data_IF_871553884888
#
_entry.id   IF_871553884888
#
_cell.length_a   1.000
_cell.length_b   1.000
_cell.length_c   1.000
_cell.angle_alpha   90.00
_cell.angle_beta   90.00
_cell.angle_gamma   90.00
#
_symmetry.space_group_name_H-M   'P 1'
#
loop_
_entity.id
_entity.type
_entity.pdbx_description
1 polymer ?
#
# COMPACT_ATOMS: atom_id res chain seq x y z
N UNK A 1 25.21 -19.01 -21.19
CA UNK A 1 26.49 -19.59 -20.35
C UNK A 1 27.24 -18.06 -19.54
N UNK A 2 27.93 -18.94 -18.50
CA UNK A 2 28.60 -17.24 -17.70
C UNK A 2 29.61 -17.39 -18.53
N UNK A 3 29.90 -16.40 -18.89
CA UNK A 3 31.36 -15.42 -19.15
C UNK A 3 32.48 -16.01 -17.60
N UNK A 4 33.28 -16.45 -18.09
CA UNK A 4 34.34 -16.82 -17.36
C UNK A 4 34.89 -15.91 -16.22
N UNK A 5 35.00 -16.04 -14.81
CA UNK A 5 35.71 -14.89 -14.16
C UNK A 5 37.06 -14.55 -14.17
N UNK A 6 37.32 -13.03 -14.76
CA UNK A 6 38.33 -12.61 -14.87
C UNK A 6 38.67 -11.39 -14.14
N UNK A 7 39.92 -11.02 -13.67
CA UNK A 7 40.31 -9.79 -12.82
C UNK A 7 40.89 -8.90 -13.91
N UNK A 8 40.25 -7.49 -13.73
CA UNK A 8 40.53 -5.98 -14.60
C UNK A 8 42.18 -6.48 -14.81
N UNK A 9 42.56 -6.02 -16.33
CA UNK A 9 43.41 -5.50 -16.77
C UNK A 9 44.11 -4.18 -16.11
N UNK A 10 45.31 -3.66 -16.26
CA UNK A 10 45.78 -2.14 -15.74
C UNK A 10 45.01 -1.37 -16.31
N UNK A 11 44.54 -1.48 -17.37
CA UNK A 11 43.27 0.01 -18.08
C UNK A 11 42.01 -0.23 -17.17
N UNK A 12 41.51 -1.47 -17.29
CA UNK A 12 40.27 -1.72 -16.87
C UNK A 12 40.09 -1.17 -15.24
N UNK A 13 41.28 -1.52 -14.80
CA UNK A 13 41.29 -0.86 -13.10
C UNK A 13 41.27 0.28 -13.11
N UNK A 14 41.84 1.32 -13.69
CA UNK A 14 41.84 2.41 -14.14
C UNK A 14 40.27 3.39 -13.82
N UNK A 15 39.28 2.69 -15.24
CA UNK A 15 37.98 2.88 -15.12
C UNK A 15 37.84 2.25 -13.36
N UNK A 16 37.48 2.12 -13.06
CA UNK A 16 37.07 1.41 -11.90
C UNK A 16 37.88 2.68 -10.50
N UNK A 17 38.87 2.75 -10.65
CA UNK A 17 39.14 3.67 -9.25
C UNK A 17 38.77 4.90 -9.89
N UNK A 18 38.72 5.35 -11.04
CA UNK A 18 38.48 6.68 -11.36
C UNK A 18 36.63 6.67 -11.79
N UNK A 19 36.04 5.90 -11.39
CA UNK A 19 34.54 5.81 -11.47
C UNK A 19 33.75 6.46 -10.18
N UNK A 20 32.95 7.31 -10.71
CA UNK A 20 31.93 8.17 -9.88
C UNK A 20 30.76 8.11 -10.35
N UNK A 21 29.88 8.37 -9.52
CA UNK A 21 28.56 8.20 -9.12
C UNK A 21 27.61 9.48 -8.77
N UNK A 22 26.83 9.83 -9.67
CA UNK A 22 26.07 11.00 -9.35
C UNK A 22 24.43 11.49 -9.34
N UNK A 23 23.89 11.94 -8.49
CA UNK A 23 22.74 11.89 -9.09
C UNK A 23 22.16 12.69 -10.40
N UNK A 24 21.36 12.05 -11.40
CA UNK A 24 21.04 12.87 -12.74
C UNK A 24 20.53 14.20 -11.95
N UNK A 25 20.57 15.37 -13.00
CA UNK A 25 19.77 16.17 -13.13
C UNK A 25 18.47 15.71 -13.69
N UNK A 26 17.25 16.53 -14.12
CA UNK A 26 15.86 16.61 -14.34
C UNK A 26 15.98 16.46 -15.92
N UNK A 27 17.21 17.51 -16.69
CA UNK A 27 17.83 17.18 -18.09
C UNK A 27 18.12 16.23 -18.64
N UNK A 28 18.53 15.44 -17.63
CA UNK A 28 19.02 14.08 -18.23
C UNK A 28 18.48 12.76 -18.31
N UNK A 29 17.19 13.07 -17.54
CA UNK A 29 16.01 12.33 -16.94
C UNK A 29 15.37 11.55 -18.65
N UNK A 30 15.20 12.01 -19.25
CA UNK A 30 15.03 11.24 -20.66
C UNK A 30 16.19 10.85 -21.49
N UNK A 31 17.19 10.96 -21.31
CA UNK A 31 18.54 10.07 -21.85
C UNK A 31 18.39 8.99 -20.85
N UNK A 32 18.18 8.96 -19.68
CA UNK A 32 18.34 7.60 -18.66
C UNK A 32 17.20 6.67 -18.99
N UNK A 33 15.88 7.56 -19.12
CA UNK A 33 14.92 6.35 -19.33
C UNK A 33 14.93 6.30 -20.25
N UNK A 34 15.29 6.49 -21.65
CA UNK A 34 15.53 5.91 -22.89
C UNK A 34 16.01 5.01 -22.98
N UNK A 35 17.48 5.04 -22.08
CA UNK A 35 18.85 3.90 -21.96
C UNK A 35 17.92 2.50 -21.58
N UNK A 36 17.26 2.85 -20.12
CA UNK A 36 16.68 2.05 -19.85
C UNK A 36 15.54 1.21 -20.60
N UNK A 37 14.48 2.61 -21.02
CA UNK A 37 13.96 1.22 -22.13
C UNK A 37 14.28 0.64 -23.43
N UNK A 38 15.35 0.89 -23.89
CA UNK A 38 16.05 -0.17 -24.64
C UNK A 38 17.03 -1.14 -24.24
N UNK A 39 17.64 -0.87 -23.39
CA UNK A 39 18.72 -2.11 -22.98
C UNK A 39 18.25 -2.66 -21.68
N UNK A 40 16.91 -2.13 -20.81
CA UNK A 40 17.03 -3.19 -19.36
C UNK A 40 16.02 -4.28 -19.74
N UNK A 41 16.23 -5.44 -19.46
CA UNK A 41 15.23 -6.18 -19.62
C UNK A 41 13.87 -6.13 -19.45
N UNK A 42 13.70 -5.45 -18.19
CA UNK A 42 11.85 -4.99 -18.25
C UNK A 42 11.88 -3.61 -18.50
N UNK A 43 12.54 -2.87 -19.31
CA UNK A 43 12.24 -2.04 -19.78
C UNK A 43 12.27 -0.87 -19.12
N UNK A 44 11.67 -0.03 -19.69
CA UNK A 44 11.32 1.81 -18.96
C UNK A 44 10.65 0.98 -17.74
N UNK A 45 10.26 2.26 -16.79
CA UNK A 45 8.99 2.34 -15.66
C UNK A 45 8.68 3.79 -14.97
N UNK A 46 7.40 3.84 -14.64
CA UNK A 46 7.06 5.07 -14.30
C UNK A 46 6.87 4.94 -12.62
N UNK A 47 8.10 5.37 -12.13
CA UNK A 47 7.91 5.23 -10.60
C UNK A 47 7.07 5.43 -9.47
N UNK A 48 6.96 4.50 -8.48
CA UNK A 48 5.92 5.46 -7.71
C UNK A 48 6.55 5.87 -6.22
N UNK A 49 6.19 7.06 -5.78
CA UNK A 49 6.47 7.75 -4.56
C UNK A 49 7.67 8.21 -4.63
N UNK A 50 8.65 8.03 -3.45
CA UNK A 50 10.35 8.87 -3.63
C UNK A 50 10.94 7.94 -4.36
N UNK A 51 11.82 8.85 -5.15
CA UNK A 51 12.81 8.08 -5.85
C UNK A 51 14.29 8.87 -6.49
N UNK A 52 15.36 7.91 -6.53
CA UNK A 52 16.78 8.25 -6.60
C UNK A 52 17.72 8.11 -8.08
N UNK A 53 17.50 8.85 -9.03
CA UNK A 53 18.67 8.39 -9.96
C UNK A 53 19.91 8.70 -10.32
N UNK A 54 20.79 7.38 -10.02
CA UNK A 54 22.36 7.71 -10.02
C UNK A 54 22.84 6.89 -11.29
N UNK A 55 23.82 7.45 -12.26
CA UNK A 55 24.31 7.51 -13.18
C UNK A 55 26.27 7.21 -12.82
N UNK A 56 26.29 6.09 -12.99
CA UNK A 56 27.69 6.09 -12.99
C UNK A 56 28.64 6.16 -14.23
N UNK A 57 29.66 6.79 -13.85
CA UNK A 57 30.57 7.76 -15.23
C UNK A 57 31.41 7.46 -14.93
N UNK A 58 32.39 7.12 -16.19
CA UNK A 58 33.70 7.80 -16.44
C UNK A 58 34.39 8.14 -17.38
N UNK A 59 34.92 9.53 -16.88
CA UNK A 59 35.35 10.89 -17.76
C UNK A 59 34.23 11.50 -19.16
N UNK A 60 33.24 11.44 -18.07
CA UNK A 60 31.88 11.91 -18.60
C UNK A 60 31.06 11.02 -19.85
N UNK A 61 31.55 9.44 -19.50
CA UNK A 61 30.78 8.34 -20.29
C UNK A 61 29.76 8.23 -19.28
N UNK A 62 28.63 7.63 -19.50
CA UNK A 62 27.73 6.70 -18.57
C UNK A 62 27.77 5.19 -18.55
N UNK A 63 28.90 4.45 -17.56
CA UNK A 63 28.61 3.26 -18.03
C UNK A 63 28.01 2.32 -17.21
N UNK A 64 26.81 3.04 -16.02
CA UNK A 64 26.00 1.74 -15.42
C UNK A 64 24.59 2.86 -15.11
N UNK A 65 23.50 2.64 -15.31
CA UNK A 65 22.35 3.40 -14.34
C UNK A 65 21.81 2.21 -13.14
N UNK A 66 21.71 3.16 -11.72
CA UNK A 66 20.91 2.54 -10.84
C UNK A 66 19.74 3.60 -10.48
N UNK A 67 18.41 2.60 -10.40
CA UNK A 67 17.32 3.63 -9.84
C UNK A 67 16.41 3.18 -8.93
N UNK A 68 16.65 3.89 -7.75
CA UNK A 68 15.93 3.51 -6.03
C UNK A 68 14.60 3.80 -6.34
N UNK A 69 13.35 3.72 -5.88
CA UNK A 69 12.18 3.37 -5.08
C UNK A 69 11.72 3.60 -4.36
N UNK A 70 10.47 3.79 -3.82
CA UNK A 70 9.71 3.52 -2.27
C UNK A 70 9.70 1.90 -2.44
N UNK A 71 10.08 1.49 -1.15
CA UNK A 71 10.07 -0.10 -1.20
C UNK A 71 8.65 -0.46 -1.36
N UNK A 72 8.22 -1.62 -1.66
CA UNK A 72 7.53 -2.33 -1.23
C UNK A 72 6.82 -2.66 -0.53
N UNK A 73 5.22 -2.10 -0.33
CA UNK A 73 4.48 -2.26 1.34
C UNK A 73 4.24 -3.07 1.67
N UNK A 74 4.23 -4.87 1.25
CA UNK A 74 4.37 -6.21 1.85
C UNK A 74 5.45 -6.76 1.30
N UNK A 75 5.85 -7.25 2.42
CA UNK A 75 7.24 -8.19 2.06
C UNK A 75 7.48 -9.39 3.09
N UNK A 76 6.69 -10.41 3.05
CA UNK A 76 7.16 -11.31 4.40
C UNK A 76 8.74 -12.04 4.77
N UNK A 77 9.44 -11.72 3.62
CA UNK A 77 10.97 -12.22 4.21
C UNK A 77 11.68 -11.23 4.79
N UNK A 78 11.28 -9.71 4.10
CA UNK A 78 11.60 -8.38 4.84
C UNK A 78 10.92 -8.28 6.15
N UNK A 79 9.78 -8.56 6.68
CA UNK A 79 9.10 -7.74 7.90
C UNK A 79 9.78 -8.61 8.75
N UNK A 80 9.94 -10.20 8.39
CA UNK A 80 10.84 -11.34 10.17
C UNK A 80 12.08 -10.91 9.57
N UNK A 81 13.13 -10.41 8.53
CA UNK A 81 13.83 -10.08 9.08
C UNK A 81 14.35 -8.85 9.67
N UNK A 82 13.60 -7.74 9.16
CA UNK A 82 13.77 -6.48 10.23
C UNK A 82 13.21 -6.62 11.67
N UNK A 83 12.03 -7.74 11.08
CA UNK A 83 11.57 -7.77 13.15
C UNK A 83 10.46 -6.67 13.51
N UNK A 84 10.22 -5.87 13.06
CA UNK A 84 9.43 -4.94 13.27
C UNK A 84 7.83 -5.28 13.26
N UNK A 85 7.28 -4.19 14.24
CA UNK A 85 5.52 -4.65 14.67
C UNK A 85 5.18 -3.74 13.10
N UNK A 86 3.56 -4.32 12.60
CA UNK A 86 2.84 -3.89 11.92
C UNK A 86 2.89 -2.47 11.59
N UNK A 87 2.66 -1.64 12.80
CA UNK A 87 2.74 -0.39 12.99
C UNK A 87 3.96 0.58 12.65
N UNK A 88 5.07 0.15 13.49
CA UNK A 88 6.40 0.42 13.06
C UNK A 88 6.65 -0.20 11.48
N UNK A 89 6.41 -0.73 10.89
CA UNK A 89 6.18 -0.85 9.07
C UNK A 89 5.75 -0.27 8.76
N UNK A 90 4.61 0.34 8.75
CA UNK A 90 3.39 1.15 8.67
C UNK A 90 4.30 2.81 8.28
N UNK A 91 4.80 3.14 9.66
CA UNK A 91 5.02 4.48 9.90
C UNK A 91 6.57 4.62 9.53
N UNK A 92 7.31 3.33 9.33
CA UNK A 92 8.90 3.58 9.30
C UNK A 92 9.01 2.98 7.43
N UNK A 93 8.36 2.76 7.17
CA UNK A 93 8.52 2.36 5.69
C UNK A 93 9.12 3.63 4.53
N UNK A 94 9.24 4.38 4.87
CA UNK A 94 10.32 5.37 4.35
C UNK A 94 11.51 5.50 4.57
N UNK A 95 11.71 4.86 5.34
CA UNK A 95 13.41 4.63 5.88
C UNK A 95 13.56 3.60 4.85
N UNK A 96 13.51 2.54 4.11
CA UNK A 96 13.18 1.57 3.17
C UNK A 96 13.22 1.94 2.06
N UNK A 97 14.15 1.33 0.98
CA UNK A 97 14.02 2.20 -0.53
C UNK A 97 14.39 0.78 -1.47
N UNK A 98 14.20 0.80 -2.46
CA UNK A 98 13.75 -0.45 -3.24
C UNK A 98 14.77 0.09 -4.59
N UNK A 99 15.84 -0.55 -4.93
CA UNK A 99 16.42 -0.27 -6.23
C UNK A 99 16.01 -1.32 -7.32
N UNK A 100 15.09 -0.47 -7.86
CA UNK A 100 14.24 -1.45 -9.00
C UNK A 100 14.53 -1.52 -10.54
N UNK A 101 15.75 -0.44 -10.87
CA UNK A 101 16.66 -0.95 -11.74
C UNK A 101 18.22 -0.57 -11.89
N UNK A 102 18.79 -1.89 -12.57
CA UNK A 102 20.26 -1.50 -12.45
C UNK A 102 20.54 -2.08 -13.80
N UNK A 103 21.51 -1.46 -14.45
CA UNK A 103 21.94 -2.06 -15.50
C UNK A 103 23.16 -1.34 -15.67
N UNK A 104 23.86 -2.02 -16.57
CA UNK A 104 25.13 -2.02 -16.72
C UNK A 104 25.13 -2.07 -18.39
N UNK A 105 25.75 -0.12 -18.87
CA UNK A 105 25.31 0.00 -20.58
C UNK A 105 25.86 -1.08 -21.67
N UNK A 106 25.32 -1.24 -22.56
CA UNK A 106 26.04 -2.50 -23.79
C UNK A 106 27.45 -1.46 -23.45
N UNK A 107 27.77 -2.51 -24.09
CA UNK A 107 29.81 -2.21 -24.24
C UNK A 107 30.64 -2.05 -23.17
N UNK A 108 30.00 -1.70 -22.04
CA UNK A 108 30.58 -1.39 -21.08
C UNK A 108 31.04 -2.86 -20.23
N UNK A 109 31.91 -3.80 -21.04
CA UNK A 109 32.51 -4.76 -19.92
C UNK A 109 33.16 -4.81 -19.52
N UNK A 110 33.65 -4.21 -18.22
CA UNK A 110 34.88 -4.21 -17.55
C UNK A 110 34.06 -4.99 -15.98
N UNK A 111 35.32 -6.07 -16.01
CA UNK A 111 34.82 -6.86 -14.79
C UNK A 111 34.77 -5.87 -13.44
N UNK A 112 33.82 -6.85 -12.75
CA UNK A 112 33.52 -5.52 -11.26
C UNK A 112 32.90 -4.50 -11.47
N UNK A 113 32.86 -3.52 -12.79
CA UNK A 113 31.98 -2.56 -12.81
C UNK A 113 30.28 -2.65 -12.51
N UNK A 114 29.84 -3.74 -12.39
CA UNK A 114 28.16 -3.89 -11.65
C UNK A 114 29.03 -3.45 -10.28
N UNK A 115 29.77 -4.47 -9.68
CA UNK A 115 29.68 -3.95 -8.09
C UNK A 115 30.11 -3.18 -7.32
N UNK A 116 31.62 -2.01 -8.24
CA UNK A 116 31.84 -0.87 -8.05
C UNK A 116 30.64 -0.11 -8.15
N UNK A 117 29.69 0.47 -9.44
CA UNK A 117 28.97 0.89 -9.61
C UNK A 117 28.01 0.99 -8.48
N UNK A 118 27.64 -0.42 -8.05
CA UNK A 118 26.59 -0.73 -6.90
C UNK A 118 27.07 0.21 -5.31
N UNK A 119 28.49 -0.39 -5.09
CA UNK A 119 29.39 0.37 -3.71
C UNK A 119 28.64 1.63 -3.72
N UNK A 120 29.87 2.21 -4.43
CA UNK A 120 29.47 4.13 -5.29
C UNK A 120 28.69 4.27 -5.02
N UNK A 121 27.54 4.08 -5.49
CA UNK A 121 25.69 4.86 -5.37
C UNK A 121 25.39 4.22 -3.75
N UNK A 122 25.42 3.23 -3.30
CA UNK A 122 24.89 2.74 -1.73
C UNK A 122 25.55 3.82 -1.03
N UNK A 123 27.35 3.93 -0.90
CA UNK A 123 27.70 4.94 -0.32
C UNK A 123 27.34 6.48 -0.22
N UNK A 124 26.40 6.73 -1.09
CA UNK A 124 26.03 8.66 -1.36
C UNK A 124 24.31 8.20 -1.27
N UNK A 125 23.77 6.89 -1.40
CA UNK A 125 21.98 7.45 -1.14
C UNK A 125 21.58 7.81 -0.31
N UNK A 126 21.87 7.49 1.00
CA UNK A 126 20.97 8.18 2.46
C UNK A 126 21.06 9.49 2.36
N UNK A 127 22.34 9.66 1.90
CA UNK A 127 22.66 10.93 1.55
C UNK A 127 22.20 11.90 1.00
N UNK A 128 22.09 12.02 -0.48
CA UNK A 128 21.00 12.05 -1.59
C UNK A 128 19.50 12.25 -1.10
N UNK A 129 19.34 11.25 -0.37
CA UNK A 129 17.55 11.19 -0.60
C UNK A 129 17.25 12.16 0.81
N UNK A 130 18.14 12.23 1.80
CA UNK A 130 18.20 13.24 2.90
C UNK A 130 17.98 14.49 2.38
N UNK A 131 19.09 14.92 1.23
CA UNK A 131 19.12 16.36 0.70
C UNK A 131 17.48 16.28 0.10
N UNK A 132 17.43 15.57 -0.41
CA UNK A 132 16.01 15.30 -1.47
C UNK A 132 14.77 15.31 -1.06
N UNK A 133 14.52 14.73 0.44
CA UNK A 133 12.98 14.34 0.61
C UNK A 133 13.20 14.53 2.41
N UNK A 134 13.97 15.34 2.70
CA UNK A 134 14.33 15.55 4.18
C UNK A 134 14.19 14.59 5.23
N UNK A 135 14.96 12.90 5.14
CA UNK A 135 14.74 12.45 5.43
C UNK A 135 15.90 10.77 4.74
N UNK A 136 16.91 10.34 5.63
CA UNK A 136 17.97 9.11 4.92
C UNK A 136 16.71 7.93 4.89
N UNK A 137 17.65 7.53 3.97
CA UNK A 137 16.91 5.62 3.47
C UNK A 137 18.05 5.00 4.69
N UNK A 138 17.67 3.92 5.44
CA UNK A 138 18.27 2.95 6.24
C UNK A 138 18.42 1.46 5.66
N UNK A 139 17.68 0.99 4.97
CA UNK A 139 17.20 -0.27 4.27
C UNK A 139 17.29 -0.34 2.81
N UNK A 140 18.05 -1.07 1.91
CA UNK A 140 17.68 -0.88 0.66
C UNK A 140 17.57 -2.50 0.12
N UNK A 141 16.60 -2.73 -0.71
CA UNK A 141 15.68 -4.20 -1.24
C UNK A 141 16.03 -3.81 -2.55
N UNK A 142 15.93 -5.05 -3.23
CA UNK A 142 16.07 -5.71 -4.48
C UNK A 142 15.44 -6.62 -5.02
N UNK A 143 14.52 -7.20 -6.21
CA UNK A 143 14.07 -8.00 -6.53
C UNK A 143 15.31 -8.68 -7.37
N UNK A 144 15.63 -9.71 -7.47
CA UNK A 144 16.26 -10.31 -8.53
C UNK A 144 15.84 -11.47 -9.39
N UNK A 145 15.55 -11.62 -10.85
CA UNK A 145 15.06 -12.87 -11.23
C UNK A 145 16.70 -14.14 -11.41
N UNK A 146 16.18 -14.87 -10.65
CA UNK A 146 17.03 -15.83 -10.77
C UNK A 146 17.22 -16.68 -12.05
N UNK A 147 16.13 -16.25 -12.78
CA UNK A 147 16.31 -17.22 -14.25
C UNK A 147 17.52 -16.31 -14.98
N UNK A 148 17.24 -15.19 -15.26
CA UNK A 148 18.37 -14.12 -16.13
C UNK A 148 19.63 -13.98 -14.67
N UNK A 149 19.57 -13.82 -13.84
CA UNK A 149 20.57 -13.06 -13.10
C UNK A 149 21.09 -13.98 -11.94
N UNK A 150 22.54 -13.91 -11.25
CA UNK A 150 22.89 -15.21 -10.28
C UNK A 150 23.07 -13.96 -9.42
N UNK A 151 22.53 -12.52 -9.09
CA UNK A 151 22.88 -11.66 -8.16
C UNK A 151 24.39 -11.41 -7.79
N UNK A 152 25.09 -11.81 -8.46
CA UNK A 152 26.59 -11.64 -8.01
C UNK A 152 27.15 -10.32 -7.78
N UNK A 153 26.44 -9.11 -8.27
CA UNK A 153 26.84 -7.88 -8.24
C UNK A 153 26.38 -7.83 -6.41
N UNK A 154 25.00 -7.93 -6.26
CA UNK A 154 24.43 -7.68 -5.17
C UNK A 154 24.84 -8.60 -3.84
N UNK A 155 25.75 -10.18 -4.17
CA UNK A 155 26.25 -10.54 -3.22
C UNK A 155 27.67 -9.85 -2.63
N UNK A 156 28.63 -9.28 -4.20
CA UNK A 156 29.58 -9.17 -3.40
C UNK A 156 29.90 -7.59 -3.22
N UNK A 157 28.50 -6.85 -3.31
CA UNK A 157 28.40 -5.57 -2.60
C UNK A 157 27.99 -5.54 -1.09
N UNK A 158 27.60 -6.96 -0.97
CA UNK A 158 27.68 -7.32 0.97
C UNK A 158 26.01 -7.56 1.02
N UNK A 159 25.08 -7.49 -0.01
CA UNK A 159 23.80 -7.62 -0.01
C UNK A 159 23.35 -9.17 0.75
N UNK A 160 22.11 -9.41 1.83
CA UNK A 160 21.88 -10.58 1.88
C UNK A 160 20.53 -10.77 1.30
N UNK A 161 20.60 -12.47 0.66
CA UNK A 161 19.81 -13.03 -0.01
C UNK A 161 18.60 -13.13 1.22
N UNK A 162 17.64 -12.99 1.04
CA UNK A 162 16.37 -13.59 2.05
C UNK A 162 15.19 -14.71 1.30
N UNK A 163 15.72 -14.97 0.05
CA UNK A 163 15.39 -16.18 -0.55
C UNK A 163 13.96 -15.67 -1.50
N UNK A 164 13.44 -16.58 -1.85
CA UNK A 164 12.00 -16.37 -3.11
C UNK A 164 11.21 -15.60 -2.79
N UNK A 165 10.29 -14.37 -3.43
CA UNK A 165 9.17 -13.98 -3.14
C UNK A 165 8.07 -14.72 -3.84
N UNK A 166 6.72 -15.21 -3.31
CA UNK A 166 6.01 -15.72 -3.44
C UNK A 166 5.13 -15.30 -5.41
N UNK A 167 5.88 -14.45 -6.09
CA UNK A 167 5.33 -14.24 -7.21
C UNK A 167 4.55 -13.23 -7.71
N UNK A 168 4.09 -12.75 -6.74
CA UNK A 168 3.21 -11.81 -6.79
C UNK A 168 3.51 -10.21 -7.55
N UNK A 169 2.64 -9.97 -8.62
CA UNK A 169 2.92 -8.24 -9.12
C UNK A 169 1.72 -7.52 -8.97
N UNK A 170 2.25 -6.19 -9.02
CA UNK A 170 0.95 -5.39 -8.77
C UNK A 170 0.49 -4.68 -10.28
N UNK A 171 -0.95 -5.36 -10.44
CA UNK A 171 -1.47 -5.23 -11.77
C UNK A 171 -1.86 -3.77 -11.96
N UNK A 172 -2.63 -3.47 -10.73
CA UNK A 172 -3.32 -1.58 -11.02
C UNK A 172 -3.70 -1.77 -9.23
N UNK A 173 -3.64 -0.14 -8.83
CA UNK A 173 -3.53 0.36 -7.64
C UNK A 173 -4.07 -0.95 -7.04
N UNK A 174 -3.29 -1.14 -6.09
CA UNK A 174 -4.03 -2.76 -5.06
C UNK A 174 -4.57 -3.93 -5.40
N UNK A 175 -3.92 -4.34 -6.66
CA UNK A 175 -3.85 -5.46 -7.02
C UNK A 175 -2.81 -6.02 -7.28
N UNK A 176 -3.04 -7.25 -6.67
CA UNK A 176 -1.69 -7.94 -6.90
C UNK A 176 -2.46 -9.33 -7.59
N UNK A 177 -1.50 -9.51 -8.65
CA UNK A 177 -1.54 -10.82 -9.92
C UNK A 177 -1.08 -11.97 -9.39
N UNK A 178 -1.15 -13.15 -9.27
CA UNK A 178 0.05 -14.42 -9.22
C UNK A 178 0.48 -14.21 -10.28
N UNK A 179 1.93 -13.82 -10.81
CA UNK A 179 2.25 -14.37 -12.19
C UNK A 179 3.36 -15.58 -12.21
N UNK A 180 3.71 -16.33 -10.90
CA UNK A 180 4.44 -17.40 -10.87
C UNK A 180 5.87 -17.48 -10.88
N UNK A 181 6.39 -16.38 -11.17
CA UNK A 181 7.66 -15.91 -11.56
C UNK A 181 8.43 -15.35 -10.07
N UNK A 182 9.11 -15.99 -9.03
CA UNK A 182 9.45 -15.98 -7.81
C UNK A 182 10.97 -15.12 -8.48
N UNK A 183 11.17 -13.99 -7.81
CA UNK A 183 12.47 -13.49 -7.38
C UNK A 183 12.92 -13.28 -6.06
N UNK A 184 14.19 -13.18 -6.52
CA UNK A 184 15.17 -13.39 -5.10
C UNK A 184 14.90 -11.94 -4.30
N UNK A 185 15.13 -12.11 -2.65
CA UNK A 185 14.98 -10.56 -2.36
C UNK A 185 16.21 -10.60 -1.91
N UNK A 186 17.09 -9.69 -2.41
CA UNK A 186 18.12 -8.99 -1.28
C UNK A 186 18.08 -7.67 -0.82
N UNK A 187 18.87 -7.91 -0.08
CA UNK A 187 18.20 -6.93 1.10
C UNK A 187 19.94 -6.18 1.64
N UNK A 188 19.93 -4.89 1.74
CA UNK A 188 21.52 -4.30 2.47
C UNK A 188 20.89 -3.28 3.47
N UNK A 189 21.75 -3.21 4.87
CA UNK A 189 21.62 -2.14 5.41
C UNK A 189 22.41 -1.04 4.88
N UNK A 190 22.14 0.07 5.14
CA UNK A 190 22.86 1.20 4.79
C UNK A 190 23.41 1.75 5.51
N UNK A 191 22.84 1.67 7.11
CA UNK A 191 22.63 2.20 8.45
C UNK A 191 23.52 1.16 9.03
N UNK A 192 24.79 1.80 10.32
CA UNK A 192 24.79 0.56 11.14
C UNK A 192 23.43 -0.08 11.95
N UNK A 193 23.47 -0.97 11.98
CA UNK A 193 22.01 -1.82 12.76
C UNK A 193 20.84 -0.88 12.32
N UNK A 194 20.88 -0.88 11.28
CA UNK A 194 19.49 -0.35 10.50
C UNK A 194 18.10 -1.09 11.12
N UNK A 195 18.30 -2.43 11.09
CA UNK A 195 17.33 -3.66 11.29
C UNK A 195 16.96 -2.54 13.38
N UNK A 196 17.74 -2.62 13.88
CA UNK A 196 17.32 -2.41 15.39
C UNK A 196 17.21 -1.33 15.76
N UNK A 197 17.40 -0.18 14.72
CA UNK A 197 16.97 1.38 14.87
C UNK A 197 15.38 1.26 13.94
N UNK A 198 14.84 0.23 13.57
CA UNK A 198 13.83 0.67 13.10
C UNK A 198 12.88 -0.07 13.36
N UNK A 199 13.41 -1.06 14.72
CA UNK A 199 12.52 -1.42 15.66
C UNK A 199 12.53 -0.98 16.78
N UNK A 200 12.90 0.12 17.28
CA UNK A 200 12.83 0.92 18.56
C UNK A 200 11.49 1.59 19.02
N UNK A 201 10.92 1.80 20.08
CA UNK A 201 9.56 2.44 20.46
C UNK A 201 9.88 3.48 19.68
N UNK A 202 10.61 4.76 19.92
CA UNK A 202 10.35 5.73 19.24
C UNK A 202 11.56 6.28 18.09
N UNK A 203 11.66 6.44 17.08
CA UNK A 203 12.79 7.46 16.62
C UNK A 203 12.97 8.93 17.25
N UNK A 204 13.92 9.37 16.88
CA UNK A 204 14.06 10.37 17.59
C UNK A 204 13.23 11.60 16.45
N UNK A 205 12.62 12.86 17.66
CA UNK A 205 11.74 13.39 17.33
C UNK A 205 11.67 14.60 16.12
N UNK A 206 12.90 14.47 15.21
CA UNK A 206 13.04 15.34 14.15
C UNK A 206 12.65 14.47 13.07
N UNK A 207 13.39 12.71 13.41
CA UNK A 207 13.12 11.83 12.20
C UNK A 207 11.82 11.61 12.37
N UNK A 208 11.04 11.68 13.53
CA UNK A 208 9.79 10.59 13.07
C UNK A 208 9.09 12.00 12.92
N UNK A 209 9.33 13.29 12.81
CA UNK A 209 8.13 14.41 12.45
C UNK A 209 8.31 14.39 10.66
N UNK A 210 9.00 13.66 10.22
CA UNK A 210 9.44 13.60 8.82
C UNK A 210 8.96 12.61 7.86
N UNK A 211 9.26 11.27 8.92
CA UNK A 211 8.94 10.15 8.44
C UNK A 211 7.48 9.71 8.80
N UNK A 212 6.78 9.43 10.22
CA UNK A 212 5.71 8.93 10.64
C UNK A 212 4.77 10.11 9.95
N UNK A 213 4.97 10.98 10.28
CA UNK A 213 4.11 12.12 10.19
C UNK A 213 3.20 12.55 8.98
N UNK A 214 4.06 11.72 7.62
CA UNK A 214 3.58 11.67 6.30
C UNK A 214 2.42 10.54 6.22
N UNK A 215 2.12 8.92 7.54
CA UNK A 215 1.46 8.41 7.58
C UNK A 215 0.78 8.60 8.72
N UNK A 216 -1.24 8.85 7.82
CA UNK A 216 -2.02 9.39 8.99
C UNK A 216 -2.13 8.41 9.98
N UNK A 217 -2.46 8.78 11.17
CA UNK A 217 -2.69 7.44 11.99
C UNK A 217 -4.01 7.09 11.84
N UNK A 218 -3.73 5.44 12.30
CA UNK A 218 -4.86 4.64 11.99
C UNK A 218 -5.94 4.88 13.03
N UNK A 219 -7.41 4.99 12.24
CA UNK A 219 -8.31 5.56 12.91
C UNK A 219 -8.17 4.49 13.53
N UNK A 220 -8.60 4.68 14.98
CA UNK A 220 -8.87 3.82 16.29
C UNK A 220 -10.02 4.51 16.91
N UNK A 221 -11.33 3.14 16.43
CA UNK A 221 -12.64 3.03 17.07
C UNK A 221 -12.31 2.89 18.73
N UNK A 222 -12.97 3.76 19.61
CA UNK A 222 -13.24 3.59 20.95
C UNK A 222 -14.29 2.45 21.34
N UNK A 223 -14.12 2.03 22.15
CA UNK A 223 -15.20 1.58 22.87
C UNK A 223 -16.93 2.01 22.70
N UNK A 224 -16.55 3.08 23.35
CA UNK A 224 -17.68 4.06 23.13
C UNK A 224 -18.20 4.54 21.53
N UNK A 225 -17.50 4.91 20.92
CA UNK A 225 -17.64 4.67 19.30
C UNK A 225 -18.55 3.02 18.42
N UNK A 226 -17.69 2.13 19.07
CA UNK A 226 -18.50 0.59 18.82
C UNK A 226 -19.78 0.56 19.37
N UNK A 227 -20.46 1.20 20.63
CA UNK A 227 -21.41 1.30 20.91
C UNK A 227 -22.35 2.01 19.93
N UNK A 228 -22.18 3.40 20.09
CA UNK A 228 -22.82 4.23 19.10
C UNK A 228 -23.01 4.02 18.25
N UNK A 229 -22.29 3.44 17.16
CA UNK A 229 -22.08 2.74 15.71
C UNK A 229 -22.93 1.47 15.79
N UNK A 230 -23.19 0.83 16.90
CA UNK A 230 -24.69 -0.64 17.33
C UNK A 230 -25.82 0.01 17.36
N UNK A 231 -25.77 1.17 18.05
CA UNK A 231 -26.95 2.01 18.38
C UNK A 231 -27.55 2.68 16.97
N UNK A 232 -27.01 3.26 16.19
CA UNK A 232 -27.27 3.44 14.59
C UNK A 232 -27.92 2.31 13.94
N UNK A 233 -27.17 1.18 13.63
CA UNK A 233 -27.48 0.12 13.36
C UNK A 233 -28.75 -0.28 13.76
N UNK A 234 -28.60 -0.01 15.15
CA UNK A 234 -30.10 -0.91 15.17
C UNK A 234 -31.39 0.12 14.68
N UNK A 235 -31.53 0.55 14.19
CA UNK A 235 -32.50 1.69 13.35
C UNK A 235 -32.85 0.90 11.86
N UNK A 236 -32.07 0.14 11.93
CA UNK A 236 -32.37 -1.10 10.75
C UNK A 236 -32.78 -1.85 11.21
N UNK A 237 -34.49 -2.59 10.01
CA UNK A 237 -35.05 -3.43 10.35
C UNK A 237 -34.41 -4.86 10.17
N UNK A 238 -34.56 -5.78 11.45
CA UNK A 238 -33.59 -6.76 11.44
C UNK A 238 -35.30 -7.92 10.87
N UNK A 239 -34.58 -8.08 9.26
CA UNK A 239 -35.85 -9.29 8.19
C UNK A 239 -35.58 -10.38 8.89
N UNK A 240 -35.02 -10.81 9.83
CA UNK A 240 -34.83 -12.34 10.20
C UNK A 240 -35.82 -12.65 11.56
N UNK A 241 -36.29 -14.03 11.29
CA UNK A 241 -37.33 -14.52 11.65
C UNK A 241 -36.96 -14.93 13.14
N UNK A 242 -35.81 -15.28 13.47
CA UNK A 242 -35.18 -16.60 14.51
C UNK A 242 -34.20 -15.37 15.06
N UNK A 243 -34.31 -15.06 16.32
CA UNK A 243 -33.66 -14.48 17.39
C UNK A 243 -32.46 -15.59 17.55
N UNK A 244 -31.21 -15.24 16.69
CA UNK A 244 -29.94 -16.15 16.73
C UNK A 244 -29.28 -15.49 17.86
N UNK A 245 -27.92 -16.11 17.99
CA UNK A 245 -27.16 -15.34 18.85
C UNK A 245 -26.35 -14.37 18.99
N UNK A 246 -26.78 -13.69 17.46
CA UNK A 246 -26.38 -12.24 16.91
C UNK A 246 -27.30 -10.92 16.69
N UNK A 247 -27.11 -10.00 17.06
CA UNK A 247 -28.03 -8.94 16.46
C UNK A 247 -27.91 -8.50 15.48
N UNK A 248 -28.80 -7.64 14.36
CA UNK A 248 -28.35 -7.39 13.25
C UNK A 248 -27.44 -6.67 13.72
N UNK A 249 -27.58 -5.75 14.58
CA UNK A 249 -27.08 -3.83 14.73
C UNK A 249 -25.75 -4.44 15.34
N UNK A 250 -25.68 -5.78 15.94
CA UNK A 250 -23.89 -6.37 16.00
C UNK A 250 -23.19 -6.04 15.12
N UNK A 251 -23.67 -7.42 14.37
CA UNK A 251 -23.31 -7.70 12.64
C UNK A 251 -22.35 -6.79 11.84
N UNK A 252 -23.71 -5.65 11.83
CA UNK A 252 -23.24 -4.50 10.40
C UNK A 252 -22.04 -3.62 11.79
N UNK A 253 -22.61 -3.54 12.97
CA UNK A 253 -21.20 -3.04 13.49
C UNK A 253 -19.79 -3.19 12.99
N UNK A 254 -20.06 -4.79 13.57
CA UNK A 254 -18.71 -5.69 13.25
C UNK A 254 -18.21 -5.54 11.55
N UNK A 255 -18.77 -5.49 10.73
CA UNK A 255 -18.44 -5.12 9.27
C UNK A 255 -18.08 -3.96 9.09
N UNK A 256 -18.73 -2.84 9.67
CA UNK A 256 -17.80 -1.48 9.72
C UNK A 256 -16.52 -1.38 10.16
N UNK A 257 -16.72 -1.89 11.21
CA UNK A 257 -15.07 -2.03 12.24
C UNK A 257 -14.26 -2.60 11.52
N UNK A 258 -14.61 -3.93 11.11
CA UNK A 258 -13.52 -4.56 10.02
C UNK A 258 -13.53 -3.68 8.71
N UNK A 259 -14.23 -3.09 7.89
CA UNK A 259 -13.57 -2.06 6.75
C UNK A 259 -12.98 -0.96 7.51
N UNK A 260 -12.96 -0.39 8.46
CA UNK A 260 -12.43 0.47 9.01
C UNK A 260 -11.11 0.53 8.89
N UNK A 261 -10.50 -1.11 10.13
CA UNK A 261 -9.68 -1.48 10.45
C UNK A 261 -8.90 -2.01 9.44
N UNK A 262 -9.13 -2.27 8.22
CA UNK A 262 -8.78 -3.45 7.36
C UNK A 262 -8.84 -4.20 5.91
N UNK A 263 -10.35 -3.54 5.84
CA UNK A 263 -10.97 -3.64 4.36
C UNK A 263 -11.24 -5.19 4.15
N UNK A 264 -11.79 -6.08 4.37
CA UNK A 264 -11.94 -7.74 4.13
C UNK A 264 -12.19 -7.73 3.06
N UNK A 265 -11.35 -8.35 2.38
CA UNK A 265 -11.74 -8.95 0.69
C UNK A 265 -12.59 -9.79 0.75
N UNK A 266 -13.96 -10.24 1.76
CA UNK A 266 -14.97 -11.16 1.81
C UNK A 266 -15.03 -11.80 3.10
N UNK A 267 -16.41 -12.69 3.04
CA UNK A 267 -16.97 -13.06 4.33
C UNK A 267 -16.12 -13.87 5.33
N UNK A 268 -14.93 -14.48 4.79
CA UNK A 268 -13.50 -15.43 5.33
C UNK A 268 -13.28 -14.05 5.95
N UNK A 269 -12.54 -12.92 5.72
CA UNK A 269 -11.54 -11.77 6.38
C UNK A 269 -12.81 -10.92 7.41
N UNK A 270 -14.06 -11.10 7.07
CA UNK A 270 -14.72 -10.57 8.14
C UNK A 270 -14.81 -11.40 9.41
N UNK A 271 -15.08 -12.77 9.02
CA UNK A 271 -14.84 -14.50 10.01
C UNK A 271 -13.42 -13.87 10.96
N UNK A 272 -12.38 -14.05 10.24
CA UNK A 272 -11.33 -13.80 10.67
C UNK A 272 -11.01 -12.23 11.84
N UNK A 273 -11.77 -11.37 11.26
CA UNK A 273 -11.78 -9.99 11.91
C UNK A 273 -12.50 -10.12 13.15
N UNK A 274 -13.52 -10.82 13.36
CA UNK A 274 -14.50 -11.02 14.14
C UNK A 274 -13.88 -11.77 15.55
N UNK A 275 -12.90 -12.53 14.76
CA UNK A 275 -12.43 -13.51 15.91
C UNK A 275 -11.24 -13.26 17.14
N UNK A 276 -10.83 -11.69 16.50
CA UNK A 276 -10.09 -10.66 17.39
C UNK A 276 -10.47 -10.02 18.51
N UNK A 277 -11.75 -9.41 18.37
CA UNK A 277 -13.05 -9.31 19.57
C UNK A 277 -12.88 -10.05 20.86
N UNK A 278 -12.37 -9.18 21.72
CA UNK A 278 -12.59 -9.89 23.35
C UNK A 278 -13.69 -10.05 23.15
N UNK A 279 -14.06 -10.89 24.40
CA UNK A 279 -15.52 -11.37 25.01
C UNK A 279 -16.20 -10.29 25.22
N UNK A 280 -15.28 -8.86 25.77
CA UNK A 280 -15.83 -7.83 26.75
C UNK A 280 -16.60 -6.89 25.15
N UNK A 281 -15.82 -6.88 24.45
CA UNK A 281 -16.06 -6.42 22.50
C UNK A 281 -17.04 -6.87 22.24
N UNK A 282 -17.09 -8.55 21.95
CA UNK A 282 -18.50 -9.50 21.51
C UNK A 282 -19.61 -8.93 22.61
N UNK A 283 -19.67 -8.95 24.36
CA UNK A 283 -20.78 -8.09 24.57
C UNK A 283 -20.79 -7.12 24.33
N UNK A 284 -20.30 -5.74 24.22
CA UNK A 284 -20.51 -4.88 24.01
C UNK A 284 -21.63 -4.63 22.60
N UNK A 285 -21.04 -5.56 21.25
CA UNK A 285 -21.48 -5.56 20.22
C UNK A 285 -22.73 -6.42 20.49
N UNK A 286 -23.12 -6.82 21.38
CA UNK A 286 -25.12 -7.23 21.55
C UNK A 286 -24.75 -9.00 21.81
N UNK A 287 -23.69 -9.26 21.19
CA UNK A 287 -23.48 -10.86 21.26
C UNK A 287 -24.09 -12.06 22.58
N UNK A 288 -24.66 -12.85 22.48
CA UNK A 288 -25.84 -13.74 23.33
C UNK A 288 -24.00 -14.64 23.91
N UNK A 289 -24.47 -14.55 25.01
CA UNK A 289 -23.60 -15.87 25.55
C UNK A 289 -23.95 -17.68 25.79
N UNK A 290 -23.26 -17.84 25.01
CA UNK A 290 -23.24 -19.32 24.66
C UNK A 290 -23.74 -19.71 26.23
N UNK A 291 -24.66 -20.81 26.54
CA UNK A 291 -24.90 -21.56 27.85
C UNK A 291 -24.14 -22.42 28.03
N UNK A 292 -23.33 -23.14 27.40
CA UNK A 292 -22.76 -24.54 27.06
C UNK A 292 -21.70 -23.88 27.40
N UNK A 293 -20.95 -23.13 27.02
CA UNK A 293 -19.31 -23.36 27.17
C UNK A 293 -19.20 -21.46 27.87
N UNK A 294 -20.15 -20.67 27.77
CA UNK A 294 -20.14 -19.47 28.80
C UNK A 294 -19.37 -18.70 28.41
N UNK A 295 -19.54 -18.64 26.76
CA UNK A 295 -18.55 -17.25 26.24
C UNK A 295 -19.73 -16.98 25.30
N UNK A 296 -18.82 -15.37 24.90
CA UNK A 296 -19.40 -14.80 23.44
C UNK A 296 -19.17 -15.18 22.06
N UNK A 297 -19.18 -16.17 21.55
CA UNK A 297 -19.41 -16.62 19.83
C UNK A 297 -19.10 -15.64 19.27
N UNK A 298 -17.84 -15.81 18.25
CA UNK A 298 -17.77 -15.05 17.46
C UNK A 298 -18.50 -15.24 15.95
N UNK A 299 -19.29 -14.83 14.72
CA UNK A 299 -19.93 -14.89 14.05
C UNK A 299 -19.06 -16.14 12.96
N UNK A 300 -20.27 -16.71 12.02
CA UNK A 300 -19.31 -17.68 11.20
C UNK A 300 -19.38 -16.81 9.46
N UNK A 301 -18.74 -17.36 9.13
CA UNK A 301 -18.37 -16.85 7.03
C UNK A 301 -20.03 -16.94 6.65
N UNK A 302 -21.03 -18.18 7.50
CA UNK A 302 -22.13 -17.98 6.83
C UNK A 302 -23.03 -16.94 7.45
N UNK A 303 -22.75 -16.85 8.38
CA UNK A 303 -23.51 -15.84 9.00
C UNK A 303 -23.26 -14.15 8.71
N UNK A 304 -22.18 -13.90 8.35
CA UNK A 304 -22.00 -12.78 7.40
C UNK A 304 -22.64 -13.00 5.88
N UNK A 305 -22.43 -13.94 5.50
CA UNK A 305 -23.12 -14.18 4.20
C UNK A 305 -24.11 -13.76 3.64
N UNK A 306 -25.02 -14.34 4.60
CA UNK A 306 -26.73 -14.39 5.16
C UNK A 306 -26.94 -12.87 5.10
N UNK A 307 -26.20 -12.40 6.11
CA UNK A 307 -27.04 -10.97 6.41
C UNK A 307 -26.56 -10.01 5.59
N UNK A 308 -25.46 -9.86 4.76
CA UNK A 308 -24.96 -9.06 3.64
C UNK A 308 -25.69 -9.24 2.63
N UNK A 309 -26.01 -9.96 2.57
CA UNK A 309 -26.64 -10.66 1.14
C UNK A 309 -28.21 -10.19 1.00
N UNK A 310 -28.80 -9.92 1.99
CA UNK A 310 -30.50 -9.81 2.93
C UNK A 310 -30.89 -8.21 3.20
N UNK A 311 -29.78 -7.42 3.78
CA UNK A 311 -30.13 -6.31 4.59
C UNK A 311 -30.05 -5.19 3.64
N UNK A 312 -31.00 -4.89 3.94
CA UNK A 312 -31.49 -3.04 2.98
C UNK A 312 -30.37 -2.16 3.27
N UNK A 313 -29.29 -1.85 2.12
CA UNK A 313 -28.52 -1.03 2.16
C UNK A 313 -28.62 0.33 2.37
N UNK A 314 -29.44 0.49 1.68
CA UNK A 314 -30.26 2.36 1.78
C UNK A 314 -30.31 2.30 3.31
N UNK A 315 -31.00 1.80 4.24
CA UNK A 315 -31.07 2.04 5.60
C UNK A 315 -29.47 1.70 6.55
N UNK A 316 -28.95 0.78 5.58
CA UNK A 316 -27.68 0.96 6.72
C UNK A 316 -26.47 2.17 6.20
N UNK A 317 -27.02 2.38 5.01
CA UNK A 317 -26.29 3.63 4.50
C UNK A 317 -26.86 4.80 5.65
N UNK A 318 -28.34 4.79 5.59
CA UNK A 318 -28.70 6.23 6.26
C UNK A 318 -27.82 6.11 7.65
N UNK A 319 -28.40 4.52 8.39
CA UNK A 319 -27.43 4.83 9.90
C UNK A 319 -26.04 5.28 10.27
N UNK A 320 -25.35 4.83 8.94
CA UNK A 320 -23.74 5.65 8.90
C UNK A 320 -23.57 6.75 8.67
N UNK A 321 -24.58 7.47 7.90
CA UNK A 321 -24.68 8.41 7.68
C UNK A 321 -25.13 9.24 9.15
N UNK A 322 -26.13 8.88 9.68
CA UNK A 322 -25.98 9.82 10.95
C UNK A 322 -25.36 9.66 11.94
N UNK A 323 -24.52 8.29 12.54
CA UNK A 323 -23.38 7.76 12.85
C UNK A 323 -22.09 9.07 12.20
N UNK A 324 -21.46 9.28 11.09
CA UNK A 324 -20.91 9.99 10.87
C UNK A 324 -21.35 11.33 11.10
N UNK A 325 -23.12 12.20 11.20
CA UNK A 325 -23.02 13.13 11.55
C UNK A 325 -22.87 13.24 13.36
N UNK A 326 -23.25 12.15 13.93
CA UNK A 326 -23.15 12.53 15.73
C UNK A 326 -21.96 12.88 16.03
N UNK A 327 -20.39 11.85 14.90
CA UNK A 327 -19.52 11.96 15.00
C UNK A 327 -18.44 13.25 14.77
N UNK A 328 -19.17 13.50 14.08
CA UNK A 328 -18.51 15.00 13.03
C UNK A 328 -18.72 16.09 12.85
N UNK A 329 -20.35 16.52 13.40
CA UNK A 329 -21.16 17.38 13.28
C UNK A 329 -21.93 17.37 11.95
N UNK A 330 -22.73 17.66 11.62
CA UNK A 330 -23.69 18.08 10.03
C UNK A 330 -22.43 17.94 8.98
N UNK A 331 -23.11 17.48 7.69
CA UNK A 331 -21.92 17.98 6.94
C UNK A 331 -21.48 19.56 6.29
N UNK A 332 -20.40 19.62 6.03
CA UNK A 332 -20.05 20.98 6.24
C UNK A 332 -20.44 21.57 5.35
N UNK A 333 -20.67 22.93 5.08
CA UNK A 333 -21.41 23.76 3.74
C UNK A 333 -20.18 23.64 2.55
N UNK A 334 -20.86 22.61 1.57
CA UNK A 334 -19.81 22.27 0.58
C UNK A 334 -19.96 23.34 -0.70
N UNK A 335 -18.78 23.89 -0.89
CA UNK A 335 -18.46 24.86 -2.41
C UNK A 335 -18.54 23.45 -3.77
N UNK A 336 -17.65 22.58 -3.53
CA UNK A 336 -17.50 21.38 -4.43
C UNK A 336 -17.76 20.12 -3.40
N UNK A 337 -18.64 18.96 -4.14
CA UNK A 337 -19.06 17.78 -4.39
C UNK A 337 -17.73 16.73 -5.39
N UNK A 338 -17.53 16.17 -4.75
CA UNK A 338 -16.80 15.19 -5.83
C UNK A 338 -17.17 13.85 -6.06
N UNK A 339 -17.95 13.35 -7.42
CA UNK A 339 -18.13 11.92 -7.39
C UNK A 339 -16.98 10.83 -8.02
N UNK A 340 -16.83 9.63 -7.15
CA UNK A 340 -16.05 8.39 -7.85
C UNK A 340 -16.61 7.46 -8.27
N UNK A 341 -16.40 6.78 -9.28
CA UNK A 341 -17.28 5.51 -9.58
C UNK A 341 -16.15 4.94 -9.46
N UNK A 342 -16.33 4.05 -9.04
CA UNK A 342 -15.44 2.15 -8.81
C UNK A 342 -16.37 0.85 -8.70
N UNK A 343 -15.83 0.30 -9.53
CA UNK A 343 -15.68 -1.05 -9.93
C UNK A 343 -15.43 -2.00 -8.38
N UNK A 344 -16.55 -2.74 -8.12
CA UNK A 344 -16.47 -3.65 -7.16
C UNK A 344 -15.74 -4.88 -7.18
N UNK A 345 -14.91 -5.12 -6.85
CA UNK A 345 -14.28 -6.15 -6.94
C UNK A 345 -14.62 -7.41 -6.38
N UNK A 346 -14.90 -8.83 -7.11
CA UNK A 346 -15.64 -9.71 -6.81
C UNK A 346 -17.53 -9.71 -6.95
N UNK A 347 -17.77 -8.58 -7.44
CA UNK A 347 -19.15 -8.55 -8.02
C UNK A 347 -19.54 -8.40 -9.23
N UNK A 348 -18.88 -9.41 -9.76
CA UNK A 348 -19.22 -9.72 -11.38
C UNK A 348 -19.38 -8.56 -12.32
N UNK A 349 -18.56 -7.49 -11.65
CA UNK A 349 -18.33 -6.48 -12.73
C UNK A 349 -19.15 -4.87 -12.47
N UNK A 350 -20.23 -5.25 -11.04
CA UNK A 350 -20.84 -4.27 -10.39
C UNK A 350 -20.26 -2.67 -10.44
N UNK A 351 -20.50 -1.57 -10.30
CA UNK A 351 -20.47 -0.46 -9.97
C UNK A 351 -20.70 0.31 -9.29
N UNK A 352 -19.88 1.09 -8.30
CA UNK A 352 -20.53 2.04 -7.44
C UNK A 352 -20.47 3.03 -7.44
N UNK A 353 -21.21 4.38 -7.50
CA UNK A 353 -20.28 5.69 -7.77
C UNK A 353 -21.22 6.45 -6.02
N UNK A 354 -20.09 7.04 -5.78
CA UNK A 354 -20.12 8.43 -4.59
C UNK A 354 -19.78 9.19 -4.42
N UNK A 355 -20.79 10.10 -3.66
CA UNK A 355 -20.20 11.09 -3.68
C UNK A 355 -19.86 11.74 -1.93
N UNK A 356 -18.70 12.44 -2.48
CA UNK A 356 -18.06 13.54 -1.24
C UNK A 356 -17.45 14.37 -0.97
N UNK A 357 -17.47 15.24 -0.15
CA UNK A 357 -16.73 16.30 0.02
C UNK A 357 -14.73 16.40 0.26
N UNK A 358 -14.72 16.27 -1.08
CA UNK A 358 -12.73 16.39 -1.24
C UNK A 358 -12.37 16.87 0.28
N UNK A 359 -12.56 17.86 0.51
CA UNK A 359 -11.62 18.67 1.70
C UNK A 359 -11.49 17.76 2.58
N UNK A 360 -13.43 17.88 2.92
CA UNK A 360 -13.38 17.25 4.74
C UNK A 360 -13.04 15.72 4.66
N UNK A 361 -13.25 14.87 3.27
CA UNK A 361 -13.52 13.75 3.11
C UNK A 361 -14.60 13.02 3.97
N UNK A 362 -16.12 14.18 4.14
CA UNK A 362 -17.11 13.82 4.36
C UNK A 362 -18.07 13.07 3.15
N UNK A 363 -18.09 12.03 3.60
CA UNK A 363 -19.38 10.53 2.92
C UNK A 363 -20.37 11.69 2.80
N UNK A 364 -21.10 11.52 1.62
CA UNK A 364 -22.73 11.95 1.25
C UNK A 364 -23.52 11.29 1.08
N UNK A 365 -23.22 9.75 -0.04
CA UNK A 365 -24.05 9.11 -0.52
C UNK A 365 -23.34 7.80 -1.20
N UNK A 366 -23.96 7.31 -1.94
CA UNK A 366 -23.52 6.43 -2.99
C UNK A 366 -24.24 5.80 -3.73
N UNK A 367 -24.93 5.51 -5.09
CA UNK A 367 -25.36 4.70 -5.65
C UNK A 367 -24.99 3.78 -6.60
N UNK A 368 -25.48 2.33 -6.83
CA UNK A 368 -25.29 1.16 -7.31
C UNK A 368 -25.54 1.42 -9.42
N UNK A 369 -24.66 1.00 -9.78
CA UNK A 369 -25.03 0.91 -11.36
C UNK A 369 -25.60 -0.12 -12.07
N UNK A 370 -26.46 0.20 -12.24
CA UNK A 370 -27.60 -0.79 -13.06
C UNK A 370 -26.98 -1.55 -13.87
N UNK A 371 -26.18 -1.21 -14.76
CA UNK A 371 -26.03 -1.06 -16.17
C UNK A 371 -24.71 -0.89 -16.62
N UNK A 372 -23.78 -1.92 -16.89
CA UNK A 372 -21.67 -1.66 -17.14
C UNK A 372 -21.25 -0.52 -17.87
N UNK A 373 -22.26 0.04 -18.45
CA UNK A 373 -22.23 1.15 -19.41
C UNK A 373 -22.35 2.62 -18.97
N UNK A 374 -23.18 2.92 -18.61
CA UNK A 374 -23.61 3.93 -18.16
C UNK A 374 -23.68 4.45 -16.63
N UNK A 375 -22.60 5.45 -15.79
CA UNK A 375 -22.76 5.89 -14.75
C UNK A 375 -23.92 7.06 -14.41
N UNK A 376 -23.94 7.63 -15.62
CA UNK A 376 -25.14 8.99 -15.64
C UNK A 376 -26.26 8.81 -14.73
N UNK A 377 -26.73 8.05 -15.03
CA UNK A 377 -28.20 7.48 -14.46
C UNK A 377 -28.17 7.12 -12.97
N UNK A 378 -26.96 6.58 -12.70
CA UNK A 378 -26.94 6.45 -11.17
C UNK A 378 -26.27 7.84 -10.73
N UNK A 379 -25.48 8.85 -11.15
CA UNK A 379 -25.32 9.64 -10.61
C UNK A 379 -26.34 10.92 -10.34
N UNK A 380 -27.28 11.21 -11.56
CA UNK A 380 -28.49 11.11 -11.75
C UNK A 380 -29.70 10.80 -9.88
N UNK A 381 -29.62 9.40 -9.99
CA UNK A 381 -30.65 9.21 -8.93
C UNK A 381 -30.15 9.44 -7.39
N UNK A 382 -28.31 8.90 -6.99
CA UNK A 382 -27.58 9.97 -6.40
C UNK A 382 -27.76 11.49 -5.80
N UNK A 383 -27.64 12.07 -6.96
CA UNK A 383 -27.98 13.32 -6.72
C UNK A 383 -29.72 14.00 -5.99
N UNK A 384 -30.80 13.05 -7.00
CA UNK A 384 -32.28 13.24 -6.30
C UNK A 384 -32.09 13.11 -4.92
N UNK A 385 -31.03 12.30 -4.31
CA UNK A 385 -31.66 11.89 -2.82
C UNK A 385 -30.67 11.94 -2.04
N UNK A 386 -29.54 13.46 -2.73
CA UNK A 386 -28.67 13.68 -1.79
C UNK A 386 -28.90 15.49 -1.63
N UNK A 387 -29.04 16.34 -0.73
CA UNK A 387 -28.94 17.88 -0.70
C UNK A 387 -27.56 18.24 -1.20
N UNK A 388 -27.21 18.86 -2.11
CA UNK A 388 -26.62 19.50 -3.10
C UNK A 388 -27.28 20.97 -3.48
N UNK A 389 -27.71 21.44 -2.92
CA UNK A 389 -28.29 22.88 -2.96
C UNK A 389 -26.87 23.66 -2.88
N UNK A 390 -26.88 24.55 -4.59
CA UNK A 390 -25.27 25.22 -4.01
C UNK A 390 -24.12 25.03 -4.14
N UNK A 391 -23.96 23.42 -4.07
CA UNK A 391 -22.90 22.93 -4.52
C UNK A 391 -22.46 23.10 -6.27
N UNK A 392 -20.96 23.26 -6.50
CA UNK A 392 -20.54 22.49 -7.60
C UNK A 392 -20.10 20.78 -7.47
N UNK A 393 -20.15 20.63 -8.56
CA UNK A 393 -20.51 18.57 -8.37
C UNK A 393 -19.31 18.54 -9.57
N UNK A 394 -18.08 18.09 -9.16
CA UNK A 394 -16.73 17.95 -9.92
C UNK A 394 -17.40 16.22 -10.30
N UNK A 395 -17.30 16.25 -11.78
CA UNK A 395 -17.62 14.42 -12.02
C UNK A 395 -16.50 13.81 -13.27
N UNK A 396 -15.79 13.24 -13.25
CA UNK A 396 -14.74 12.32 -14.01
C UNK A 396 -15.42 12.38 -15.46
N UNK A 397 -13.89 13.21 -16.26
CA UNK A 397 -14.61 13.48 -18.07
C UNK A 397 -14.84 11.95 -18.31
N UNK A 398 -14.64 10.75 -17.67
CA UNK A 398 -15.62 9.21 -18.39
C UNK A 398 -16.93 9.62 -18.07
N UNK A 399 -17.74 10.19 -17.49
CA UNK A 399 -18.78 10.43 -17.65
C UNK A 399 -19.96 11.57 -18.04
N UNK A 400 -19.10 12.69 -19.04
CA UNK A 400 -19.25 13.41 -19.67
C UNK A 400 -19.06 12.39 -21.38
#
# INVERSE_FOLDING_TARGET
>A
MSKPYRLPNVSEQVVLDELEVYEISGEDLPRFQSLLRRHHYLGGIKPVGERIYHVAVWRGQWLALLLFCAAARHLRHREKWIGWTEEQRRKRLGLITNNTRFLILPHCNYPNLATRAMRLSLARLAKDWQVRYGHPVWVAESFVDMQLFRGTAYKASGWIDLGLTQGYGRSRQDYYVKHNQPKALFVKELKREARRSLCVDHLQPALASVVESKVPPLPTLRVVELISLREHFATVPDFRVRLESYSLSGILAMVACAHLCGAPRGHRDLKAFARRFTQAQLRALGVRKDPKTGRYPSPSKATFGRVLRAVDSLRVEAALLDWQTQLRGPAPPADLLATDGKALCHARGAQVVTLTHPASHYYRGSQLVETKSNEIPAVRKLLERVEVAGCLIGIDALHT
#
